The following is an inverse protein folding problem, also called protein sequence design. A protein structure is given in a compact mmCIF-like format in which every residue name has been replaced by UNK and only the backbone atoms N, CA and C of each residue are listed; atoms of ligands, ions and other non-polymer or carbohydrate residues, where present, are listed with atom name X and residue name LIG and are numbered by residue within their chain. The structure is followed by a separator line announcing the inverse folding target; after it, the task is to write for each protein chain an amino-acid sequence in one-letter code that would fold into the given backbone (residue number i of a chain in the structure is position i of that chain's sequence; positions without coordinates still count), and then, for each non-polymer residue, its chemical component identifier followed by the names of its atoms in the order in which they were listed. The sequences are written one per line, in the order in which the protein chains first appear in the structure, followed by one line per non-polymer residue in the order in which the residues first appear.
data_IF_638126087297
#
_entry.id   IF_638126087297
#
_cell.length_a   1.000
_cell.length_b   1.000
_cell.length_c   1.000
_cell.angle_alpha   90.00
_cell.angle_beta   90.00
_cell.angle_gamma   90.00
#
_symmetry.space_group_name_H-M   'P 1'
#
loop_
_entity.id
_entity.type
_entity.pdbx_description
1 polymer ?
#
# COMPACT_ATOMS: atom_id res chain seq x y z
N UNK A 1 -24.55 -20.69 21.45
CA UNK A 1 -23.58 -21.08 20.03
C UNK A 1 -22.78 -20.25 19.48
N UNK A 2 -21.98 -19.38 20.03
CA UNK A 2 -20.85 -18.31 19.35
C UNK A 2 -19.54 -18.57 19.00
N UNK A 3 -19.66 -19.93 18.49
CA UNK A 3 -18.66 -20.68 17.59
C UNK A 3 -18.31 -21.00 16.19
N UNK A 4 -17.68 -20.40 15.30
CA UNK A 4 -17.42 -20.59 14.57
C UNK A 4 -17.56 -20.19 13.07
N UNK A 5 -17.99 -18.37 13.14
CA UNK A 5 -18.11 -17.77 12.21
C UNK A 5 -16.76 -17.10 11.82
N UNK A 6 -15.94 -16.96 12.58
CA UNK A 6 -14.67 -16.33 12.18
C UNK A 6 -13.78 -17.76 11.82
N UNK A 7 -13.74 -18.29 11.95
CA UNK A 7 -12.99 -19.68 10.91
C UNK A 7 -13.75 -19.43 9.56
N UNK A 8 -15.02 -19.78 9.18
CA UNK A 8 -15.87 -19.64 8.19
C UNK A 8 -15.40 -18.24 7.32
N UNK A 9 -15.47 -17.20 7.51
CA UNK A 9 -14.85 -15.95 6.78
C UNK A 9 -13.80 -15.98 6.59
N UNK A 10 -12.58 -16.72 7.29
CA UNK A 10 -11.19 -16.92 6.78
C UNK A 10 -10.91 -17.96 5.28
N UNK A 11 -11.87 -18.63 5.64
CA UNK A 11 -12.24 -19.81 4.50
C UNK A 11 -12.98 -19.65 3.25
N UNK A 12 -13.99 -18.90 3.24
CA UNK A 12 -14.64 -18.16 2.25
C UNK A 12 -13.48 -16.89 1.36
N UNK A 13 -12.57 -16.37 1.99
CA UNK A 13 -11.55 -15.41 1.15
C UNK A 13 -10.71 -15.95 0.82
N UNK A 14 -10.15 -17.15 1.25
CA UNK A 14 -9.34 -18.20 0.75
C UNK A 14 -9.82 -19.11 -0.75
N UNK A 15 -11.12 -18.94 -0.42
CA UNK A 15 -11.46 -19.57 -2.07
C UNK A 15 -11.24 -18.70 -3.25
N UNK A 16 -11.63 -17.37 -2.68
CA UNK A 16 -11.91 -16.46 -3.50
C UNK A 16 -10.03 -15.76 -4.13
N UNK A 17 -9.32 -15.91 -2.87
CA UNK A 17 -7.71 -15.43 -3.03
C UNK A 17 -6.84 -16.71 -3.88
N UNK A 18 -7.39 -17.83 -3.49
CA UNK A 18 -6.71 -19.09 -4.10
C UNK A 18 -6.68 -19.46 -5.68
N UNK A 19 -7.73 -18.84 -6.16
CA UNK A 19 -8.15 -18.98 -7.86
C UNK A 19 -7.08 -18.15 -8.83
N UNK A 20 -6.91 -16.48 -8.30
CA UNK A 20 -6.11 -15.44 -8.51
C UNK A 20 -4.85 -15.40 -8.20
N UNK A 21 -4.83 -15.56 -7.12
CA UNK A 21 -3.42 -15.73 -6.76
C UNK A 21 -1.86 -15.65 -7.47
N UNK A 22 -1.35 -14.07 -7.04
CA UNK A 22 -0.82 -14.44 -7.97
C UNK A 22 0.74 -14.37 -7.65
N UNK A 23 0.81 -15.57 -6.03
CA UNK A 23 1.89 -15.75 -5.95
C UNK A 23 3.51 -14.37 -5.46
N UNK A 24 3.26 -13.47 -4.91
CA UNK A 24 4.05 -12.20 -4.86
C UNK A 24 4.43 -12.57 -3.65
N UNK A 25 5.69 -11.83 -3.92
CA UNK A 25 6.52 -11.93 -2.20
C UNK A 25 6.82 -10.62 -1.15
N UNK A 26 6.38 -9.70 -1.91
CA UNK A 26 5.95 -8.45 -1.36
C UNK A 26 4.50 -8.25 -0.94
N UNK A 27 3.40 -8.87 -1.41
CA UNK A 27 2.31 -8.47 -1.02
C UNK A 27 1.41 -9.58 -1.66
N UNK A 28 0.38 -10.11 -0.74
CA UNK A 28 -0.53 -11.25 -0.51
C UNK A 28 -1.91 -10.45 -2.15
N UNK A 29 -1.51 -10.83 -3.34
CA UNK A 29 -2.36 -9.78 -4.02
C UNK A 29 -2.97 -10.78 -4.97
N UNK A 30 -4.14 -11.04 -5.80
CA UNK A 30 -4.96 -11.72 -6.20
C UNK A 30 -5.77 -11.62 -7.30
N UNK A 31 -6.33 -11.81 -8.18
CA UNK A 31 -6.97 -11.32 -9.28
C UNK A 31 -8.50 -12.06 -9.18
N UNK A 32 -9.32 -11.83 -8.92
CA UNK A 32 -11.03 -12.36 -8.13
C UNK A 32 -11.86 -11.71 -10.72
N UNK A 33 -11.89 -12.71 -10.61
CA UNK A 33 -12.84 -12.70 -11.43
C UNK A 33 -14.23 -12.75 -11.57
N UNK A 34 -14.90 -13.59 -9.97
CA UNK A 34 -15.77 -13.83 -9.55
C UNK A 34 -16.45 -11.65 -8.72
N UNK A 35 -15.59 -11.27 -8.63
CA UNK A 35 -15.50 -9.42 -8.21
C UNK A 35 -15.28 -8.85 -9.27
N UNK A 36 -14.62 -9.41 -10.27
CA UNK A 36 -13.99 -8.32 -11.21
C UNK A 36 -12.85 -7.21 -10.96
N UNK A 37 -12.10 -7.67 -9.27
CA UNK A 37 -11.62 -7.21 -8.51
C UNK A 37 -10.18 -7.41 -8.01
N UNK A 38 -9.18 -6.52 -7.76
CA UNK A 38 -7.91 -6.98 -7.06
C UNK A 38 -8.31 -7.25 -5.66
N UNK A 39 -7.98 -8.09 -5.06
CA UNK A 39 -7.67 -8.59 -3.59
C UNK A 39 -6.55 -8.98 -2.85
N UNK A 40 -6.48 -7.59 -2.07
CA UNK A 40 -5.11 -7.63 -1.64
C UNK A 40 -5.56 -8.47 0.00
N UNK A 41 -4.81 -8.90 0.90
CA UNK A 41 -4.63 -9.34 2.21
C UNK A 41 -3.32 -8.91 2.89
N UNK A 42 -3.32 -8.15 4.27
CA UNK A 42 -2.18 -7.54 4.59
C UNK A 42 -2.02 -8.27 5.88
N UNK A 43 -1.16 -9.12 6.18
CA UNK A 43 -0.32 -9.44 7.16
C UNK A 43 -0.81 -8.79 8.93
N UNK A 44 -0.46 -7.60 8.85
CA UNK A 44 -1.08 -6.71 9.45
C UNK A 44 -1.62 -4.91 9.11
N UNK A 45 -2.33 -4.55 10.16
CA UNK A 45 -2.83 -2.99 10.03
C UNK A 45 -2.02 -1.91 8.82
N UNK A 46 -0.66 -2.18 9.39
CA UNK A 46 -0.01 -1.24 9.31
C UNK A 46 1.54 -1.68 8.25
N UNK A 47 0.66 -3.08 7.50
CA UNK A 47 1.95 -3.17 6.57
C UNK A 47 2.56 -2.94 5.54
N UNK A 48 3.96 -2.92 4.97
CA UNK A 48 4.84 -2.22 4.10
C UNK A 48 4.00 -2.55 2.94
N UNK A 49 3.25 -3.59 2.76
CA UNK A 49 2.37 -3.66 1.71
C UNK A 49 1.09 -2.53 1.50
N UNK A 50 1.00 -2.14 2.04
CA UNK A 50 -0.27 -1.15 2.11
C UNK A 50 -0.13 0.11 0.64
N UNK A 51 1.08 0.48 0.32
CA UNK A 51 0.96 1.55 -1.03
C UNK A 51 0.90 0.63 -2.34
N UNK A 52 0.78 -1.11 -2.15
CA UNK A 52 0.00 -1.44 -3.08
C UNK A 52 -1.41 -0.91 -3.98
N UNK A 53 -1.88 -0.77 -2.88
CA UNK A 53 -3.45 0.08 -3.12
C UNK A 53 -3.23 0.89 -3.96
N UNK A 54 -2.35 2.11 -3.47
CA UNK A 54 -2.05 3.15 -3.73
C UNK A 54 -1.64 3.25 -5.48
N UNK A 55 -1.04 2.31 -5.78
CA UNK A 55 -0.27 1.60 -7.00
C UNK A 55 -1.33 1.42 -7.57
N UNK A 56 -1.96 0.50 -7.71
CA UNK A 56 -3.23 -0.78 -8.08
C UNK A 56 -4.27 0.48 -8.43
N UNK A 57 -4.67 1.73 -7.31
CA UNK A 57 -5.57 2.34 -8.13
C UNK A 57 -5.54 3.41 -8.97
N UNK A 58 -3.96 4.40 -8.90
CA UNK A 58 -3.34 5.30 -9.96
C UNK A 58 -2.91 4.51 -11.06
N UNK A 59 -3.12 3.59 -11.50
CA UNK A 59 -2.58 2.43 -12.44
C UNK A 59 -3.90 1.30 -13.57
N UNK A 60 -4.41 1.27 -12.53
CA UNK A 60 -5.57 0.42 -13.46
C UNK A 60 -6.97 1.09 -13.23
N UNK A 61 -8.30 0.63 -13.47
CA UNK A 61 -9.69 1.28 -13.03
C UNK A 61 -9.98 0.13 -12.71
N UNK A 62 -9.62 -0.84 -12.45
CA UNK A 62 -10.52 -2.02 -11.64
C UNK A 62 -10.79 -1.91 -10.11
N UNK A 63 -11.88 -1.97 -9.38
CA UNK A 63 -12.01 -2.04 -7.81
C UNK A 63 -10.56 -2.27 -7.14
N UNK A 64 -10.81 -2.32 -6.13
CA UNK A 64 -9.89 -3.47 -5.01
C UNK A 64 -10.74 -3.37 -3.62
N UNK A 65 -10.50 -4.11 -3.40
CA UNK A 65 -11.27 -4.99 -2.42
C UNK A 65 -9.86 -5.50 -1.08
N UNK A 66 -9.77 -5.10 0.11
CA UNK A 66 -8.62 -5.99 0.78
C UNK A 66 -9.12 -5.21 2.40
N UNK A 67 -8.17 -6.09 2.61
CA UNK A 67 -7.99 -6.17 4.50
C UNK A 67 -6.94 -6.67 5.18
N UNK A 68 -7.16 -6.66 6.05
CA UNK A 68 -5.94 -6.62 7.12
C UNK A 68 -6.44 -8.53 7.73
N UNK A 69 -5.25 -9.21 8.04
CA UNK A 69 -5.58 -11.31 8.33
C UNK A 69 -6.05 -10.56 9.76
N UNK A 70 -5.84 -9.38 10.61
CA UNK A 70 -5.94 -9.42 12.39
C UNK A 70 -7.54 -8.66 12.13
N UNK A 71 -8.13 -8.19 11.10
CA UNK A 71 -9.11 -7.38 10.75
C UNK A 71 -10.41 -8.60 10.76
N UNK A 72 -11.18 -8.66 12.00
CA UNK A 72 -11.96 -9.82 12.08
C UNK A 72 -13.20 -9.79 11.10
N UNK A 73 -13.91 -8.65 10.66
CA UNK A 73 -15.13 -8.25 10.30
C UNK A 73 -14.76 -6.80 9.00
N UNK A 74 -13.93 -6.72 9.54
CA UNK A 74 -13.67 -4.89 8.31
C UNK A 74 -13.42 -5.53 6.99
N UNK A 75 -13.49 -5.31 5.97
CA UNK A 75 -12.78 -5.55 4.47
C UNK A 75 -12.81 -4.26 3.87
N UNK A 76 -12.30 -3.69 3.35
CA UNK A 76 -12.08 -2.01 2.74
C UNK A 76 -12.94 -2.52 0.91
N UNK A 77 -13.19 -1.60 0.68
CA UNK A 77 -13.67 -1.46 -0.79
C UNK A 77 -13.38 0.07 -1.67
N UNK A 78 -13.12 0.01 -2.53
CA UNK A 78 -12.50 1.01 -3.52
C UNK A 78 -13.15 0.69 -5.10
N UNK A 79 -13.94 1.87 -5.27
CA UNK A 79 -15.09 2.15 -6.40
C UNK A 79 -13.95 2.68 -7.29
N UNK A 80 -13.19 2.68 -8.48
CA UNK A 80 -12.31 3.29 -9.31
C UNK A 80 -13.37 3.82 -10.22
N UNK A 81 -14.53 4.66 -9.59
CA UNK A 81 -15.02 5.20 -10.87
C UNK A 81 -15.27 6.70 -11.24
N UNK A 82 -14.00 7.30 -10.36
CA UNK A 82 -13.75 8.81 -10.86
C UNK A 82 -12.28 8.49 -10.25
N UNK A 83 -11.21 8.88 -11.46
CA UNK A 83 -9.51 9.13 -11.38
C UNK A 83 -9.65 10.44 -11.06
N UNK A 84 -9.45 10.72 -9.75
CA UNK A 84 -9.07 12.30 -9.40
C UNK A 84 -7.75 11.86 -9.13
N UNK A 85 -7.53 12.44 -9.79
CA UNK A 85 -5.58 12.58 -10.05
C UNK A 85 -5.10 13.14 -8.78
N UNK A 86 -4.59 12.12 -7.84
CA UNK A 86 -4.37 12.69 -6.32
C UNK A 86 -5.08 12.60 -5.44
N UNK A 87 -6.11 11.62 -5.29
CA UNK A 87 -6.87 11.41 -4.12
C UNK A 87 -7.43 10.22 -4.38
N UNK A 88 -6.64 9.26 -3.12
CA UNK A 88 -7.49 8.06 -2.80
C UNK A 88 -8.25 8.40 -2.34
N UNK A 89 -9.77 7.78 -2.81
CA UNK A 89 -11.28 6.95 -2.60
C UNK A 89 -10.82 6.67 -0.71
N UNK A 90 -11.66 7.13 -0.11
CA UNK A 90 -11.64 6.30 1.36
C UNK A 90 -11.85 4.96 1.14
N UNK A 91 -11.53 3.67 1.32
CA UNK A 91 -12.05 2.63 1.07
C UNK A 91 -13.42 2.49 2.08
N UNK A 92 -14.88 2.20 1.49
CA UNK A 92 -15.51 2.09 1.89
C UNK A 92 -15.77 0.52 2.71
N UNK A 93 -16.60 0.43 4.11
CA UNK A 93 -16.62 -0.68 4.61
C UNK A 93 -17.61 -1.20 4.19
N UNK A 94 -16.78 -2.60 3.64
CA UNK A 94 -18.19 -3.30 3.71
C UNK A 94 -18.53 -4.23 4.79
N UNK A 95 -19.72 -5.10 5.03
CA UNK A 95 -20.41 -5.81 6.16
C UNK A 95 -20.53 -7.28 5.05
N UNK A 96 -19.79 -7.64 5.83
CA UNK A 96 -19.90 -9.51 4.93
C UNK A 96 -21.77 -10.10 6.05
N UNK A 97 -22.57 -10.96 5.11
CA UNK A 97 -23.49 -11.50 5.25
C UNK A 97 -23.57 -12.26 4.55
N UNK A 98 -24.82 -13.31 5.26
CA UNK A 98 -25.15 -14.36 3.83
C UNK A 98 -26.25 -13.29 2.70
N UNK A 99 -26.00 -14.15 1.32
CA UNK A 99 -27.10 -13.31 0.74
C UNK A 99 -27.94 -14.86 0.27
N UNK A 100 -29.35 -14.31 0.40
CA UNK A 100 -30.62 -14.64 -0.10
C UNK A 100 -30.07 -14.87 -1.84
N UNK A 101 -29.53 -14.61 -2.68
CA UNK A 101 -29.52 -14.90 -3.99
C UNK A 101 -28.83 -15.54 -4.28
N UNK A 102 -27.41 -15.68 -3.92
CA UNK A 102 -26.24 -16.22 -4.28
C UNK A 102 -26.09 -17.95 -3.15
N UNK A 103 -26.64 -17.02 -2.00
CA UNK A 103 -26.37 -18.77 -0.90
C UNK A 103 -25.23 -18.48 -0.57
N UNK A 104 -24.05 -17.43 -0.30
CA UNK A 104 -22.52 -17.35 -0.17
C UNK A 104 -22.94 -16.38 0.97
N UNK A 105 -21.83 -16.42 1.33
CA UNK A 105 -20.96 -15.31 2.91
C UNK A 105 -20.22 -14.54 2.05
N UNK A 106 -20.87 -12.97 1.64
CA UNK A 106 -20.09 -12.12 0.93
C UNK A 106 -20.39 -11.09 1.48
N UNK A 107 -19.44 -10.06 0.46
CA UNK A 107 -19.66 -8.75 1.07
C UNK A 107 -20.56 -8.01 0.40
N UNK A 108 -20.93 -6.78 1.50
CA UNK A 108 -22.35 -6.28 0.77
C UNK A 108 -21.92 -4.47 0.95
N UNK A 109 -22.50 -3.70 0.19
CA UNK A 109 -22.13 -2.53 0.16
C UNK A 109 -22.60 -1.35 1.11
N UNK A 110 -23.07 -0.07 1.48
CA UNK A 110 -23.85 0.38 2.58
C UNK A 110 -24.68 0.36 1.80
N UNK A 111 -25.43 0.01 0.90
CA UNK A 111 -26.54 0.24 0.46
C UNK A 111 -27.79 -1.21 0.43
N UNK A 112 -26.62 -2.32 1.13
CA UNK A 112 -26.85 -3.58 1.13
C UNK A 112 -27.49 -4.20 0.23
N UNK A 113 -26.60 -4.14 -0.98
CA UNK A 113 -26.13 -5.17 -2.03
C UNK A 113 -25.26 -5.60 -2.28
N UNK A 114 -25.31 -7.07 -2.67
CA UNK A 114 -24.80 -8.08 -2.78
C UNK A 114 -23.65 -7.55 -3.47
N UNK A 115 -22.23 -7.89 -3.58
CA UNK A 115 -20.87 -7.24 -4.43
C UNK A 115 -20.88 -8.28 -5.35
N UNK A 116 -21.36 -10.08 -5.38
CA UNK A 116 -21.29 -10.68 -6.49
C UNK A 116 -22.64 -10.80 -6.99
N UNK A 117 -23.86 -10.28 -6.68
CA UNK A 117 -25.06 -10.23 -7.28
C UNK A 117 -25.06 -9.07 -8.20
N UNK A 118 -24.87 -7.69 -7.54
CA UNK A 118 -24.81 -7.02 -8.37
C UNK A 118 -23.95 -6.57 -8.92
N UNK A 119 -23.57 -7.03 -9.98
CA UNK A 119 -22.20 -7.13 -11.10
C UNK A 119 -23.34 -6.51 -12.01
N UNK A 120 -23.97 -5.24 -12.64
CA UNK A 120 -24.16 -4.91 -13.60
C UNK A 120 -22.75 -5.19 -15.12
N UNK A 121 -21.89 -5.29 -14.85
CA UNK A 121 -20.89 -5.56 -16.18
C UNK A 121 -19.95 -6.18 -15.82
N UNK A 122 -18.93 -7.58 -16.32
CA UNK A 122 -17.91 -8.02 -16.52
C UNK A 122 -16.93 -6.75 -17.08
N UNK A 123 -16.11 -6.25 -15.64
CA UNK A 123 -14.92 -5.32 -16.46
C UNK A 123 -13.88 -5.83 -17.13
N UNK A 124 -13.31 -5.94 -17.85
CA UNK A 124 -12.06 -6.88 -18.66
C UNK A 124 -11.41 -6.96 -17.56
N UNK A 125 -10.81 -8.37 -17.79
CA UNK A 125 -10.03 -8.96 -16.70
C UNK A 125 -8.84 -8.24 -17.61
N UNK A 126 -7.75 -8.57 -16.38
CA UNK A 126 -6.66 -8.13 -16.60
C UNK A 126 -5.57 -9.07 -17.61
N UNK A 127 -4.99 -8.17 -18.76
CA UNK A 127 -3.88 -8.23 -19.17
C UNK A 127 -2.31 -9.48 -18.92
N UNK A 128 -2.66 -10.35 -19.66
CA UNK A 128 -1.08 -10.84 -19.52
C UNK A 128 0.12 -9.79 -19.36
N UNK A 129 0.78 -8.69 -19.64
CA UNK A 129 1.18 -7.67 -19.77
C UNK A 129 1.24 -6.90 -18.25
N UNK A 130 -0.14 -6.53 -18.11
CA UNK A 130 -0.04 -5.99 -16.52
C UNK A 130 0.17 -6.98 -15.57
N UNK A 131 -0.13 -8.08 -15.70
CA UNK A 131 -0.32 -9.22 -14.50
C UNK A 131 1.51 -9.81 -14.20
N UNK A 132 2.34 -9.64 -15.61
CA UNK A 132 3.37 -9.65 -15.35
C UNK A 132 4.39 -8.07 -15.06
N UNK A 133 3.61 -7.13 -15.12
CA UNK A 133 4.47 -6.05 -14.90
C UNK A 133 4.35 -6.26 -13.33
N UNK A 134 3.20 -6.08 -12.91
CA UNK A 134 3.08 -6.27 -11.45
C UNK A 134 4.14 -7.96 -10.83
N UNK A 135 4.49 -8.70 -11.64
CA UNK A 135 5.36 -9.34 -11.09
C UNK A 135 6.89 -9.06 -10.92
N UNK A 136 7.03 -8.10 -12.32
CA UNK A 136 8.44 -7.38 -12.38
C UNK A 136 8.57 -6.66 -10.98
N UNK A 137 7.74 -5.63 -10.97
CA UNK A 137 7.93 -5.11 -9.71
C UNK A 137 7.85 -5.43 -8.24
N UNK A 138 7.33 -6.55 -8.45
CA UNK A 138 7.26 -7.52 -6.91
C UNK A 138 8.60 -7.76 -6.54
N UNK A 139 9.02 -8.69 -7.46
CA UNK A 139 10.67 -9.07 -7.70
C UNK A 139 11.75 -8.26 -7.47
N UNK A 140 11.53 -6.68 -7.74
CA UNK A 140 12.30 -5.47 -7.66
C UNK A 140 12.15 -4.99 -6.24
N UNK A 141 11.19 -5.18 -5.89
CA UNK A 141 10.73 -4.84 -4.59
C UNK A 141 11.55 -5.78 -3.55
N UNK A 142 11.17 -6.73 -3.73
CA UNK A 142 11.28 -8.05 -2.57
C UNK A 142 13.15 -8.39 -2.86
N UNK A 143 13.47 -7.34 -3.33
CA UNK A 143 15.32 -7.69 -4.06
C UNK A 143 15.26 -9.39 -4.21
N UNK A 144 14.81 -9.51 -5.36
CA UNK A 144 15.05 -10.98 -6.07
C UNK A 144 16.75 -11.01 -6.61
N UNK A 145 16.92 -12.08 -6.99
CA UNK A 145 18.53 -12.87 -7.41
C UNK A 145 18.99 -11.85 -8.43
N UNK A 146 19.20 -10.56 -8.58
CA UNK A 146 19.86 -9.87 -9.43
C UNK A 146 21.07 -9.59 -9.29
N UNK A 147 21.46 -9.27 -9.89
CA UNK A 147 23.23 -8.29 -10.26
C UNK A 147 22.87 -6.84 -9.73
N UNK A 148 23.48 -6.59 -8.33
CA UNK A 148 23.10 -5.52 -8.06
C UNK A 148 23.37 -4.16 -9.09
N UNK A 149 23.59 -4.00 -10.04
CA UNK A 149 23.65 -2.74 -11.08
C UNK A 149 22.56 -3.20 -12.05
N UNK A 150 22.00 -4.41 -12.00
CA UNK A 150 20.24 -4.33 -13.17
C UNK A 150 18.88 -3.97 -11.62
N UNK A 151 19.03 -4.73 -10.59
CA UNK A 151 18.57 -3.93 -9.27
C UNK A 151 18.35 -2.30 -9.30
N UNK A 152 19.81 -1.95 -9.11
CA UNK A 152 19.51 -0.86 -8.97
C UNK A 152 18.67 -0.06 -10.50
N UNK A 153 19.09 -0.18 -11.20
CA UNK A 153 17.62 0.08 -12.69
C UNK A 153 16.66 -0.50 -12.65
N UNK A 154 16.59 -1.58 -12.22
CA UNK A 154 15.14 -2.14 -11.73
C UNK A 154 14.08 -1.30 -11.18
N UNK A 155 14.79 -0.73 -9.60
CA UNK A 155 14.90 0.18 -9.02
C UNK A 155 13.84 1.73 -9.02
N UNK A 156 15.34 1.87 -10.11
CA UNK A 156 15.04 3.56 -10.66
C UNK A 156 13.74 3.72 -11.09
N UNK A 157 13.26 2.22 -11.60
CA UNK A 157 11.91 2.28 -12.67
C UNK A 157 10.49 2.22 -11.68
N UNK A 158 10.50 2.20 -10.65
CA UNK A 158 9.66 1.50 -9.48
C UNK A 158 8.83 3.04 -9.28
N UNK A 159 7.27 2.62 -9.81
CA UNK A 159 6.42 3.79 -9.63
C UNK A 159 6.05 4.20 -7.77
N UNK A 160 5.83 5.50 -7.79
CA UNK A 160 6.27 6.30 -6.41
C UNK A 160 5.60 5.41 -5.26
N UNK A 161 4.04 5.08 -5.58
CA UNK A 161 3.68 3.45 -4.37
C UNK A 161 4.51 2.47 -4.09
N UNK A 162 4.87 2.15 -5.24
CA UNK A 162 5.80 0.61 -5.03
C UNK A 162 7.31 0.85 -4.68
N UNK A 163 8.16 2.17 -5.14
CA UNK A 163 9.29 2.70 -4.36
C UNK A 163 8.94 2.95 -2.61
N UNK A 164 7.97 3.80 -2.30
CA UNK A 164 8.10 3.67 -0.98
C UNK A 164 7.80 2.40 -0.39
N UNK A 165 6.91 1.14 -0.60
CA UNK A 165 6.44 0.25 -0.48
C UNK A 165 7.74 -0.59 -0.20
N UNK A 166 8.97 -0.44 -1.16
CA UNK A 166 10.37 -0.93 -0.92
C UNK A 166 11.43 -0.70 -0.16
N UNK A 167 10.52 0.63 0.22
CA UNK A 167 11.37 1.57 1.29
C UNK A 167 11.36 1.03 2.75
N UNK A 168 9.91 0.80 2.84
CA UNK A 168 8.89 1.07 4.17
C UNK A 168 9.51 -1.25 4.43
N UNK A 169 9.28 -1.97 3.17
CA UNK A 169 9.95 -3.63 3.78
C UNK A 169 10.87 -3.25 4.37
N UNK A 170 11.81 -2.97 4.22
CA UNK A 170 13.41 -2.97 4.16
C UNK A 170 13.75 -2.52 5.74
N UNK A 171 13.18 -1.28 5.74
CA UNK A 171 12.46 -0.58 7.10
C UNK A 171 11.90 -1.62 7.84
N UNK A 172 11.18 -2.21 7.72
CA UNK A 172 10.71 -3.56 8.90
C UNK A 172 11.54 -4.50 8.84
N UNK A 173 12.45 -4.93 8.34
CA UNK A 173 13.65 -5.86 8.16
C UNK A 173 15.12 -5.65 9.60
N UNK A 174 15.36 -4.30 9.09
CA UNK A 174 16.71 -3.69 9.02
C UNK A 174 16.73 -2.19 10.57
N UNK A 175 15.40 -2.31 10.97
CA UNK A 175 15.15 -1.04 11.43
C UNK A 175 15.71 -0.82 13.17
N UNK A 176 16.25 0.34 13.19
CA UNK A 176 16.78 0.96 14.36
C UNK A 176 15.59 1.32 15.42
N UNK A 177 14.45 1.66 14.54
CA UNK A 177 13.26 1.89 15.23
C UNK A 177 12.21 1.59 14.54
N UNK A 178 11.07 0.82 15.41
CA UNK A 178 9.92 0.37 15.13
C UNK A 178 8.80 1.07 15.27
N UNK A 179 8.85 1.78 16.22
CA UNK A 179 7.86 2.74 17.15
C UNK A 179 7.15 3.44 15.41
N UNK A 180 7.83 4.03 14.74
CA UNK A 180 7.57 5.48 13.85
C UNK A 180 6.88 4.29 12.89
N UNK A 181 7.17 2.71 12.23
CA UNK A 181 6.72 1.48 11.51
C UNK A 181 5.14 1.35 11.70
N UNK A 182 4.86 2.02 13.74
CA UNK A 182 3.49 1.24 13.50
C UNK A 182 2.80 2.01 13.62
N UNK A 183 2.95 3.18 12.90
CA UNK A 183 2.13 4.13 12.83
C UNK A 183 1.31 4.22 11.41
N UNK A 184 -0.03 4.18 11.38
CA UNK A 184 -0.59 3.79 10.05
C UNK A 184 -0.85 5.39 8.99
N UNK A 185 -0.54 4.70 7.80
CA UNK A 185 -0.26 5.42 6.13
C UNK A 185 -1.65 6.53 6.65
N UNK A 186 -2.36 7.38 6.33
CA UNK A 186 -3.65 7.88 6.54
C UNK A 186 -3.93 7.96 5.16
N UNK A 187 -5.70 8.15 5.07
CA UNK A 187 -6.11 8.17 3.88
C UNK A 187 -5.78 9.86 3.39
N UNK A 188 -5.87 9.80 1.99
CA UNK A 188 -5.71 11.21 1.01
C UNK A 188 -4.62 11.00 0.43
N UNK A 189 -3.92 11.79 0.16
CA UNK A 189 -3.25 12.30 -1.48
C UNK A 189 -1.97 11.21 -1.62
N UNK A 190 -2.03 10.58 -2.81
CA UNK A 190 -1.07 9.52 -2.87
C UNK A 190 -0.04 9.68 -2.97
N UNK A 191 0.73 10.85 -3.21
CA UNK A 191 2.40 11.81 -2.93
C UNK A 191 2.63 12.12 -1.42
N UNK A 192 1.69 12.18 -0.52
CA UNK A 192 1.51 12.91 0.70
C UNK A 192 1.87 11.61 1.54
N UNK A 193 1.26 9.89 1.35
CA UNK A 193 1.06 8.78 1.77
C UNK A 193 2.60 8.21 1.01
N UNK A 194 3.21 8.46 0.04
CA UNK A 194 4.39 8.03 -0.51
C UNK A 194 5.30 8.67 0.33
N UNK A 195 5.12 9.82 0.43
CA UNK A 195 6.19 10.49 1.22
C UNK A 195 6.28 10.60 2.23
N UNK A 196 5.24 9.64 3.13
CA UNK A 196 5.26 9.89 4.45
C UNK A 196 5.81 8.36 4.71
N UNK A 197 5.21 7.46 4.00
CA UNK A 197 6.05 5.96 3.90
C UNK A 197 7.51 6.16 3.76
N UNK A 198 7.89 7.10 2.84
CA UNK A 198 9.61 7.10 2.74
C UNK A 198 10.40 7.96 3.99
N UNK A 199 9.64 9.06 5.17
CA UNK A 199 10.06 9.16 5.99
C UNK A 199 10.04 8.51 6.92
N UNK A 200 8.84 7.94 7.20
CA UNK A 200 8.79 6.60 8.28
C UNK A 200 9.72 5.48 8.38
N UNK A 201 9.94 4.96 6.70
CA UNK A 201 11.09 4.09 6.93
C UNK A 201 12.03 4.84 7.16
N UNK A 202 12.38 6.21 6.39
CA UNK A 202 14.23 6.58 6.71
C UNK A 202 14.33 7.08 8.52
N UNK A 203 13.26 7.34 9.29
CA UNK A 203 13.79 7.27 10.73
C UNK A 203 13.72 6.27 11.23
N UNK A 204 13.00 5.17 10.45
CA UNK A 204 13.54 3.69 11.05
C UNK A 204 15.17 3.10 10.96
N UNK A 205 15.93 3.68 9.49
CA UNK A 205 16.95 3.29 9.38
C UNK A 205 18.00 3.40 9.79
N UNK A 206 17.73 5.17 9.62
CA UNK A 206 18.52 5.94 10.08
C UNK A 206 19.60 5.72 11.43
N UNK A 207 20.49 5.39 11.18
CA UNK A 207 21.59 5.25 12.78
C UNK A 207 21.36 6.81 13.84
N UNK A 208 21.77 6.13 14.89
CA UNK A 208 21.86 7.26 16.08
C UNK A 208 22.71 8.47 15.58
N UNK A 209 22.00 9.38 16.46
CA UNK A 209 22.74 10.83 16.47
C UNK A 209 23.11 11.57 14.80
N UNK A 210 22.09 10.59 13.85
CA UNK A 210 22.26 11.39 12.44
C UNK A 210 20.62 11.63 12.16
N UNK A 211 21.23 13.56 11.68
CA UNK A 211 19.95 14.26 10.85
C UNK A 211 19.24 14.10 9.81
N UNK A 212 18.14 13.67 9.79
CA UNK A 212 17.04 13.88 8.31
C UNK A 212 17.07 15.37 8.18
N UNK A 213 17.93 15.83 6.90
CA UNK A 213 17.66 17.23 6.30
C UNK A 213 16.93 17.31 4.61
N UNK A 214 15.71 18.17 4.85
CA UNK A 214 14.73 17.61 4.01
C UNK A 214 15.07 18.13 2.72
N UNK A 215 16.26 18.36 2.36
CA UNK A 215 16.81 18.58 0.92
C UNK A 215 17.63 17.59 0.06
N UNK A 216 18.11 17.55 1.43
CA UNK A 216 18.98 15.82 0.89
C UNK A 216 18.18 15.07 0.55
N UNK A 217 17.25 15.04 1.52
CA UNK A 217 16.12 13.45 1.30
C UNK A 217 15.59 13.99 0.12
N UNK A 218 15.07 14.89 -0.45
CA UNK A 218 14.57 15.46 -1.23
C UNK A 218 15.46 15.23 -2.95
N UNK A 219 16.47 15.30 -2.79
CA UNK A 219 17.40 15.43 -4.15
C UNK A 219 18.03 13.73 -4.08
N UNK A 220 18.20 12.81 -2.98
CA UNK A 220 18.41 11.86 -2.80
C UNK A 220 17.04 11.09 -3.79
N UNK A 221 16.00 11.08 -3.35
CA UNK A 221 14.83 10.20 -3.59
C UNK A 221 15.16 10.48 -5.34
N UNK A 222 14.93 12.03 -6.26
CA UNK A 222 14.86 12.19 -7.22
C UNK A 222 15.87 11.62 -7.92
N UNK A 223 17.07 11.62 -7.85
CA UNK A 223 18.25 11.00 -7.98
C UNK A 223 18.38 9.13 -8.17
N UNK A 224 17.31 8.66 -7.00
CA UNK A 224 17.15 7.19 -7.11
C UNK A 224 16.29 6.86 -7.53
N UNK A 225 14.64 7.83 -8.21
CA UNK A 225 13.38 6.94 -8.39
C UNK A 225 13.23 8.25 -9.81
N UNK A 226 12.92 7.57 -10.91
CA UNK A 226 12.88 8.28 -12.44
C UNK A 226 11.58 9.09 -12.62
N UNK A 227 10.49 8.47 -11.70
CA UNK A 227 9.28 8.79 -11.53
C UNK A 227 9.11 9.90 -10.39
N UNK A 228 9.74 10.29 -9.14
CA UNK A 228 9.94 11.52 -8.22
C UNK A 228 11.13 12.38 -9.29
N UNK A 229 12.28 11.71 -10.12
CA UNK A 229 12.72 12.85 -10.45
C UNK A 229 11.99 14.04 -11.81
N UNK A 230 10.61 13.62 -12.38
CA UNK A 230 10.00 14.00 -13.23
C UNK A 230 9.06 14.73 -12.71
N UNK A 231 8.63 15.03 -11.04
CA UNK A 231 8.05 15.72 -10.20
C UNK A 231 9.08 17.26 -10.21
N UNK A 232 8.14 17.90 -10.17
CA UNK A 232 8.55 19.45 -9.60
C UNK A 232 9.16 19.55 -8.33
N UNK A 233 10.50 19.83 -8.13
CA UNK A 233 11.28 19.70 -6.86
C UNK A 233 10.68 20.43 -5.54
N UNK A 234 9.83 21.31 -5.75
CA UNK A 234 9.03 21.81 -4.58
C UNK A 234 7.76 21.16 -4.15
N UNK A 235 7.33 20.38 -5.69
CA UNK A 235 6.06 20.07 -5.22
C UNK A 235 6.36 18.23 -4.17
N UNK A 236 7.01 17.54 -4.98
CA UNK A 236 8.14 16.63 -3.59
C UNK A 236 8.68 17.16 -2.20
N UNK A 237 9.34 18.32 -2.42
CA UNK A 237 9.97 18.80 -0.63
C UNK A 237 8.88 18.83 -0.30
N UNK A 238 7.57 19.99 -0.70
CA UNK A 238 6.15 19.82 0.07
C UNK A 238 5.68 18.81 0.88
N UNK A 239 5.93 17.66 0.00
CA UNK A 239 5.02 16.33 0.43
C UNK A 239 6.05 15.67 1.46
N UNK A 240 7.22 15.94 1.43
CA UNK A 240 8.21 15.54 2.11
C UNK A 240 8.51 16.15 3.56
N UNK A 241 7.86 17.84 3.77
CA UNK A 241 8.03 18.39 4.32
C UNK A 241 6.83 17.97 5.88
N UNK A 242 5.71 17.85 5.14
CA UNK A 242 4.32 17.45 5.49
C UNK A 242 4.42 15.99 6.33
N UNK A 243 5.34 15.47 5.23
CA UNK A 243 5.33 14.30 6.24
C UNK A 243 6.37 14.21 7.22
N UNK A 244 7.54 15.06 7.35
CA UNK A 244 8.35 15.23 8.47
C UNK A 244 7.31 15.79 9.56
N UNK A 245 6.64 16.92 8.95
CA UNK A 245 5.61 17.34 10.25
C UNK A 245 5.15 16.53 11.36
N UNK A 246 4.08 15.38 10.18
CA UNK A 246 3.74 14.56 10.82
C UNK A 246 3.91 13.58 11.59
N UNK A 247 5.50 13.31 11.32
CA UNK A 247 6.25 12.67 12.30
C UNK A 247 6.63 13.32 13.56
N UNK A 248 6.92 14.72 13.47
CA UNK A 248 7.43 15.29 14.63
C UNK A 248 6.19 15.85 15.16
N UNK A 249 4.88 15.91 15.20
CA UNK A 249 3.82 16.09 15.78
C UNK A 249 3.36 14.64 16.44
N UNK A 250 4.30 13.26 16.20
CA UNK A 250 3.68 12.18 17.00
C UNK A 250 4.97 12.12 17.54
N UNK A 251 6.15 13.00 17.88
CA UNK A 251 7.48 12.48 18.71
C UNK A 251 8.31 11.49 18.47
N UNK A 252 8.31 11.31 17.00
CA UNK A 252 9.27 10.68 16.46
C UNK A 252 10.38 10.96 16.10
N UNK A 253 10.38 12.34 15.83
CA UNK A 253 11.35 13.30 15.57
C UNK A 253 11.29 14.40 16.46
N UNK A 254 12.62 15.24 16.53
CA UNK A 254 13.10 16.64 17.22
C UNK A 254 13.32 17.33 16.06
N UNK A 255 13.32 18.67 16.58
CA UNK A 255 13.40 19.88 15.57
C UNK A 255 14.77 20.82 15.77
N UNK A 256 15.50 19.85 15.25
CA UNK A 256 17.24 20.45 15.61
C UNK A 256 17.47 22.27 14.41
N UNK A 257 16.63 22.25 13.68
CA UNK A 257 16.73 23.52 12.85
C UNK A 257 15.63 23.54 11.32
N UNK A 258 16.10 24.73 10.81
CA UNK A 258 15.32 24.63 9.61
C UNK A 258 15.02 23.79 8.34
N UNK A 259 14.37 22.60 8.54
CA UNK A 259 14.24 21.32 7.35
C UNK A 259 14.84 20.43 8.16
N UNK A 260 15.65 20.78 9.51
CA UNK A 260 16.66 19.26 10.01
C UNK A 260 15.91 18.78 10.91
N UNK A 261 15.99 17.40 11.17
CA UNK A 261 14.84 16.79 11.73
C UNK A 261 16.01 15.76 12.85
N UNK A 262 16.09 15.21 14.13
CA UNK A 262 16.84 14.14 14.66
C UNK A 262 15.88 13.21 14.86
N UNK A 263 15.57 11.96 14.83
CA UNK A 263 15.08 10.77 15.18
C UNK A 263 15.00 10.55 16.58
N UNK A 264 13.75 10.30 17.39
CA UNK A 264 13.86 10.06 18.74
C UNK A 264 14.01 8.62 19.20
N UNK A 265 15.17 7.99 20.10
CA UNK A 265 15.12 6.78 20.08
C UNK A 265 13.84 5.81 20.64
N UNK A 266 13.69 4.99 20.31
CA UNK A 266 12.31 4.24 20.46
C UNK A 266 12.57 3.42 22.05
#
# INVERSE_FOLDING_TARGET
MKLNITLHQRFLWLIFFNKGDLKLNSVKLAWSEDFSAWLIEFDAENSPAKTWVDYLYSHYTWPIIYWSVNSRRVIYYITNQQFELNRLGAGTSLSIKNCAICEKMIPFDSENNCLLCNKETKESLPTRHEINEIREFDLTISQGNFNPAIQKEKRRLLPIPLAAASARRVAFEKSYRNKVLSESLPEGKLLYRSALAFIQAWIALLPPDRTLVLDEITDALRKRYIHLDRLDRSELRSALALALSACYNKNHLIKIGKGKYLPVDD
#
